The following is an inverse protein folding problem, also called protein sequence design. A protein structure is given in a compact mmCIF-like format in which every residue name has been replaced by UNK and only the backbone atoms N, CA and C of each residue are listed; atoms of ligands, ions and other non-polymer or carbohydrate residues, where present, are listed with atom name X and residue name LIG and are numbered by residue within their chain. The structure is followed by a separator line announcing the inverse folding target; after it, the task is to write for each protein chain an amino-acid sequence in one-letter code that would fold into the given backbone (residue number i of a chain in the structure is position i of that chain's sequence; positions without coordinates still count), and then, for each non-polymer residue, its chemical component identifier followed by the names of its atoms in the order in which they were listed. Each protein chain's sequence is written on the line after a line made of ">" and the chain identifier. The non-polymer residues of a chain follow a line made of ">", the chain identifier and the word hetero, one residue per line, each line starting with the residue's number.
data_IF_363920877682
#
_entry.id   IF_363920877682
#
_cell.length_a   1.000
_cell.length_b   1.000
_cell.length_c   1.000
_cell.angle_alpha   90.00
_cell.angle_beta   90.00
_cell.angle_gamma   90.00
#
_symmetry.space_group_name_H-M   'P 1'
#
loop_
_entity.id
_entity.type
_entity.pdbx_description
1 polymer ?
#
# COMPACT_ATOMS: atom_id res chain seq x y z
N UNK A 1 16.81 -34.66 -10.67
CA UNK A 1 15.99 -34.51 -9.23
C UNK A 1 16.17 -33.49 -8.95
N UNK A 2 15.46 -32.58 -9.48
CA UNK A 2 15.28 -30.95 -9.54
C UNK A 2 13.98 -30.71 -9.21
N UNK A 3 14.06 -29.36 -7.96
CA UNK A 3 12.91 -29.44 -7.32
C UNK A 3 11.55 -28.65 -8.11
N UNK A 4 10.79 -28.89 -8.21
CA UNK A 4 9.23 -28.55 -8.52
C UNK A 4 9.04 -26.97 -7.25
N UNK A 5 9.55 -25.92 -7.45
CA UNK A 5 9.76 -24.90 -6.27
C UNK A 5 8.62 -24.14 -6.96
N UNK A 6 7.41 -24.38 -6.32
CA UNK A 6 6.28 -23.27 -7.07
C UNK A 6 6.70 -21.93 -7.15
N UNK A 7 6.75 -21.83 -8.28
CA UNK A 7 6.46 -20.76 -9.26
C UNK A 7 6.15 -19.14 -8.49
N UNK A 8 6.89 -18.47 -7.95
CA UNK A 8 6.62 -17.33 -7.49
C UNK A 8 5.95 -16.32 -7.65
N UNK A 9 4.28 -16.29 -7.47
CA UNK A 9 3.18 -15.15 -7.68
C UNK A 9 3.45 -13.65 -7.57
N UNK A 10 3.82 -13.11 -8.18
CA UNK A 10 3.98 -11.90 -8.16
C UNK A 10 2.99 -10.78 -8.09
N UNK A 11 2.57 -9.60 -7.13
CA UNK A 11 1.86 -9.36 -6.33
C UNK A 11 1.49 -8.30 -6.64
N UNK A 12 0.61 -6.67 -6.84
CA UNK A 12 0.79 -5.56 -6.33
C UNK A 12 -0.40 -5.07 -5.33
N UNK A 13 0.02 -4.31 -4.61
CA UNK A 13 -1.47 -4.04 -3.38
C UNK A 13 -1.31 -2.58 -2.86
N UNK A 14 -2.60 -2.36 -3.63
CA UNK A 14 -3.13 -0.86 -3.36
C UNK A 14 -2.75 0.18 -2.59
N UNK A 15 -1.67 0.15 -1.76
CA UNK A 15 -1.25 0.95 -0.73
C UNK A 15 -0.31 1.46 -1.33
N UNK A 16 -0.10 2.95 -1.01
CA UNK A 16 1.07 3.98 -0.77
C UNK A 16 2.02 3.53 0.08
N UNK A 17 3.47 3.43 -0.64
CA UNK A 17 4.56 2.64 -0.38
C UNK A 17 5.13 3.39 1.50
N UNK A 18 4.70 4.92 1.65
CA UNK A 18 5.29 5.62 2.46
C UNK A 18 4.07 5.16 3.99
N UNK A 19 3.06 4.56 3.58
CA UNK A 19 1.88 4.25 4.31
C UNK A 19 2.46 2.97 5.25
N UNK A 20 3.36 2.14 5.21
CA UNK A 20 3.59 1.06 5.22
C UNK A 20 4.84 0.99 6.39
N UNK A 21 5.35 2.09 6.07
CA UNK A 21 6.40 2.85 6.88
C UNK A 21 6.28 2.45 8.64
N UNK A 22 7.15 1.62 9.66
CA UNK A 22 6.93 1.33 10.68
C UNK A 22 7.59 3.16 11.26
N UNK A 23 7.77 3.96 11.11
CA UNK A 23 8.13 5.11 11.67
C UNK A 23 8.11 6.47 11.04
N UNK A 24 8.22 7.59 11.09
CA UNK A 24 8.00 8.91 10.60
C UNK A 24 8.76 9.24 9.95
N UNK A 25 10.22 9.16 10.47
CA UNK A 25 11.87 9.40 9.39
C UNK A 25 11.38 8.42 8.32
N UNK A 26 11.73 7.29 8.41
CA UNK A 26 11.12 6.08 7.47
C UNK A 26 10.21 6.12 6.39
N UNK A 27 9.14 6.77 6.84
CA UNK A 27 8.15 7.63 5.94
C UNK A 27 8.37 8.60 5.23
N UNK A 28 9.27 9.45 5.36
CA UNK A 28 9.67 10.60 4.79
C UNK A 28 11.14 10.33 3.84
N UNK A 29 11.83 9.61 4.21
CA UNK A 29 12.94 8.83 3.64
C UNK A 29 12.17 8.14 1.84
N UNK A 30 11.14 7.12 2.56
CA UNK A 30 10.34 6.73 1.37
C UNK A 30 10.02 7.83 0.33
N UNK A 31 8.97 8.65 1.62
CA UNK A 31 8.67 9.73 0.53
C UNK A 31 9.69 10.25 -0.35
N UNK A 32 10.48 10.90 -0.09
CA UNK A 32 11.48 11.55 -0.38
C UNK A 32 12.11 11.00 -1.99
N UNK A 33 12.40 10.01 -1.51
CA UNK A 33 13.16 8.82 -2.61
C UNK A 33 12.36 8.88 -3.85
N UNK A 34 10.94 9.22 -3.83
CA UNK A 34 9.96 9.03 -4.97
C UNK A 34 9.23 9.81 -5.15
N UNK A 35 8.99 10.93 -4.58
CA UNK A 35 8.13 11.87 -4.64
C UNK A 35 9.45 13.18 -4.27
N UNK A 36 10.09 13.85 -5.31
CA UNK A 36 10.59 15.09 -5.80
C UNK A 36 10.07 15.96 -5.60
N UNK A 37 10.31 16.97 -4.91
CA UNK A 37 9.81 18.23 -4.75
C UNK A 37 9.11 18.90 -6.15
N UNK A 38 8.18 18.91 -6.33
CA UNK A 38 7.45 19.58 -7.50
C UNK A 38 6.55 18.50 -8.19
N UNK A 39 6.38 17.25 -7.19
CA UNK A 39 5.53 16.16 -7.59
C UNK A 39 4.06 16.78 -7.40
N UNK A 40 2.95 16.39 -8.48
CA UNK A 40 1.68 16.58 -8.09
C UNK A 40 1.23 15.36 -7.53
N UNK A 41 0.13 16.07 -6.34
CA UNK A 41 -0.04 15.17 -4.98
C UNK A 41 -1.98 15.04 -5.72
N UNK A 42 -2.33 13.94 -4.60
CA UNK A 42 -3.78 14.53 -3.72
C UNK A 42 -3.67 14.62 -2.54
N UNK A 43 -4.34 15.37 -1.66
CA UNK A 43 -4.06 15.60 0.04
C UNK A 43 -5.40 15.75 0.07
N UNK A 44 -5.59 14.82 1.05
CA UNK A 44 -6.85 14.46 1.72
C UNK A 44 -7.08 15.43 3.40
N UNK A 45 -7.99 16.45 2.87
CA UNK A 45 -8.64 17.62 3.63
C UNK A 45 -8.77 17.09 5.33
N UNK A 46 -9.02 17.48 6.47
CA UNK A 46 -9.78 17.02 7.54
C UNK A 46 -10.92 16.19 7.36
N UNK A 47 -11.72 17.54 6.26
CA UNK A 47 -12.98 17.49 6.47
C UNK A 47 -13.59 15.68 5.19
N UNK A 48 -12.13 15.23 4.67
CA UNK A 48 -11.81 14.29 3.50
C UNK A 48 -12.24 14.60 2.13
N UNK A 49 -12.55 16.03 2.11
CA UNK A 49 -12.17 16.81 0.31
C UNK A 49 -10.70 16.48 0.40
N UNK A 50 -10.40 16.17 -1.31
CA UNK A 50 -9.98 15.83 -1.80
C UNK A 50 -8.95 17.46 -2.70
N UNK A 51 -8.12 17.84 -2.56
CA UNK A 51 -7.21 18.58 -3.02
C UNK A 51 -6.23 18.21 -4.06
N UNK A 52 -6.33 18.45 -5.33
CA UNK A 52 -5.28 18.26 -6.46
C UNK A 52 -4.04 19.80 -5.99
N UNK A 53 -2.69 19.28 -5.91
CA UNK A 53 -1.97 20.24 -5.26
C UNK A 53 -0.37 19.72 -5.99
N UNK A 54 0.41 20.55 -5.68
CA UNK A 54 1.90 19.63 -5.77
C UNK A 54 2.72 20.43 -4.88
N UNK A 55 3.46 18.95 -4.39
CA UNK A 55 4.84 19.42 -3.11
C UNK A 55 5.22 20.76 -3.19
N UNK A 56 5.61 21.33 -2.12
CA UNK A 56 6.64 22.73 -2.31
C UNK A 56 8.13 22.18 -1.17
N UNK A 57 7.93 21.08 -0.60
CA UNK A 57 9.06 20.75 0.11
C UNK A 57 9.20 19.61 -0.07
N UNK A 58 10.65 19.22 0.29
CA UNK A 58 10.63 17.29 0.91
C UNK A 58 9.62 17.45 2.10
N UNK A 59 9.48 16.00 2.37
CA UNK A 59 9.06 15.73 3.44
C UNK A 59 9.90 15.45 4.88
N UNK A 60 9.40 15.68 6.07
CA UNK A 60 10.26 16.17 7.14
C UNK A 60 9.54 15.64 8.15
N UNK A 61 10.47 14.87 9.52
CA UNK A 61 9.83 14.85 10.76
C UNK A 61 9.72 16.17 11.72
N UNK A 62 8.60 16.84 11.83
CA UNK A 62 8.34 17.32 12.91
C UNK A 62 7.89 17.29 14.20
N UNK A 63 8.85 17.87 15.21
CA UNK A 63 8.76 17.25 16.69
C UNK A 63 9.33 15.80 17.14
N UNK A 64 10.07 15.58 16.33
CA UNK A 64 10.70 13.85 16.46
C UNK A 64 9.40 12.62 16.24
N UNK A 65 8.19 12.78 15.78
CA UNK A 65 6.96 12.22 16.10
C UNK A 65 5.94 12.24 14.76
N UNK A 66 6.19 13.17 14.17
CA UNK A 66 5.08 13.72 13.23
C UNK A 66 5.47 13.78 11.63
N UNK A 67 5.17 12.85 10.68
CA UNK A 67 5.84 12.76 9.24
C UNK A 67 5.02 14.33 8.68
N UNK A 68 5.47 15.27 8.32
CA UNK A 68 4.58 16.39 7.37
C UNK A 68 5.42 16.83 5.92
N UNK A 69 4.78 17.23 5.28
CA UNK A 69 5.05 17.71 4.17
C UNK A 69 4.62 19.27 3.73
N UNK A 70 4.99 19.96 3.03
CA UNK A 70 4.48 21.57 2.41
C UNK A 70 3.76 21.45 1.23
N UNK A 71 2.95 21.88 0.90
CA UNK A 71 1.93 21.87 -0.63
C UNK A 71 1.83 23.31 -1.02
N UNK A 72 1.57 23.06 -2.28
CA UNK A 72 1.19 24.44 -3.00
C UNK A 72 -0.01 24.47 -2.58
N UNK A 73 -0.76 26.28 -2.26
CA UNK A 73 -2.13 26.53 -1.73
C UNK A 73 -2.36 26.04 -0.56
N UNK A 74 -1.65 25.16 0.46
CA UNK A 74 -2.11 24.85 1.32
C UNK A 74 -1.06 25.29 2.42
N UNK A 75 -1.87 26.14 3.57
CA UNK A 75 -0.69 26.95 4.49
C UNK A 75 -0.31 25.70 5.91
N UNK A 76 0.98 26.08 6.08
CA UNK A 76 1.28 25.39 7.25
C UNK A 76 1.74 23.88 6.54
N UNK A 77 2.29 22.74 7.74
CA UNK A 77 3.02 21.80 7.64
C UNK A 77 1.77 20.93 7.52
N UNK A 78 1.69 19.55 6.45
CA UNK A 78 0.48 19.10 6.61
C UNK A 78 0.81 17.72 6.55
N UNK A 79 0.04 16.67 7.24
CA UNK A 79 0.01 15.34 7.31
C UNK A 79 0.32 14.67 6.18
N UNK A 80 2.13 14.05 6.36
CA UNK A 80 2.17 13.18 4.71
C UNK A 80 1.44 11.54 5.21
N UNK A 81 0.90 11.32 5.68
CA UNK A 81 0.10 10.21 5.20
C UNK A 81 -1.60 10.59 4.84
N UNK A 82 -1.87 11.88 4.61
CA UNK A 82 -2.84 12.07 4.04
C UNK A 82 -2.64 12.76 2.59
N UNK A 83 -1.45 12.62 1.88
CA UNK A 83 -0.89 13.31 0.76
C UNK A 83 -0.46 11.40 -0.48
N UNK A 84 -1.07 11.62 -1.69
CA UNK A 84 -0.89 10.83 -2.24
C UNK A 84 0.05 11.24 -3.66
N UNK A 85 1.20 10.81 -3.87
CA UNK A 85 1.60 11.34 -5.37
C UNK A 85 0.73 10.86 -6.33
N UNK A 86 0.65 11.30 -7.47
CA UNK A 86 0.04 11.15 -8.77
C UNK A 86 0.81 10.46 -9.93
N UNK A 87 2.19 11.19 -9.98
CA UNK A 87 2.68 10.61 -10.88
C UNK A 87 3.72 8.75 -10.63
N UNK A 88 3.80 7.99 -11.50
CA UNK A 88 4.15 6.50 -11.37
C UNK A 88 3.37 6.15 -10.20
N UNK A 89 2.18 6.06 -10.18
CA UNK A 89 1.11 5.26 -9.29
C UNK A 89 1.19 3.57 -9.26
N UNK A 90 1.41 3.07 -11.15
CA UNK A 90 1.38 2.04 -11.60
C UNK A 90 2.49 1.22 -10.94
N UNK A 91 3.28 1.60 -10.54
CA UNK A 91 4.73 0.41 -9.99
C UNK A 91 4.80 0.72 -8.64
N UNK A 92 4.08 1.57 -7.50
CA UNK A 92 4.91 2.04 -5.89
C UNK A 92 4.00 0.98 -5.24
N UNK A 93 3.23 -0.14 -5.51
CA UNK A 93 2.52 -0.90 -4.92
C UNK A 93 3.81 -1.68 -3.90
N UNK A 94 3.42 -2.01 -2.67
CA UNK A 94 4.30 -3.11 -2.01
C UNK A 94 3.88 -4.36 -2.57
N UNK A 95 4.93 -5.04 -3.01
CA UNK A 95 4.66 -6.22 -3.24
C UNK A 95 4.35 -7.58 -1.94
N UNK A 96 3.20 -7.79 -1.75
CA UNK A 96 2.94 -8.87 -0.69
C UNK A 96 2.60 -9.87 -1.29
N UNK A 97 3.70 -10.97 -0.90
CA UNK A 97 3.65 -12.44 -1.39
C UNK A 97 3.04 -13.11 -0.25
N UNK A 98 2.02 -13.93 -0.60
CA UNK A 98 1.71 -15.31 0.60
C UNK A 98 2.70 -16.70 0.43
N UNK A 99 3.40 -16.98 0.63
CA UNK A 99 3.92 -18.38 0.42
C UNK A 99 3.16 -19.41 0.58
N UNK A 100 1.88 -19.40 1.39
CA UNK A 100 0.81 -20.29 1.51
C UNK A 100 -0.55 -19.59 1.65
N UNK A 101 -1.32 -20.83 1.52
CA UNK A 101 -3.06 -20.77 1.54
C UNK A 101 -3.48 -19.89 3.03
N UNK A 102 -2.72 -20.27 3.81
CA UNK A 102 -3.15 -19.89 5.37
C UNK A 102 -2.37 -18.85 5.57
N UNK A 103 -1.86 -18.16 4.76
CA UNK A 103 -1.00 -16.79 4.51
C UNK A 103 -2.13 -16.05 4.11
N UNK A 104 -2.53 -16.72 3.43
CA UNK A 104 -3.86 -15.42 2.59
C UNK A 104 -4.59 -15.49 3.31
N UNK A 105 -5.62 -16.43 4.13
CA UNK A 105 -6.35 -16.19 5.16
C UNK A 105 -6.34 -15.56 5.94
N UNK A 106 -5.21 -15.39 6.57
CA UNK A 106 -4.67 -14.14 7.88
C UNK A 106 -4.66 -12.94 7.50
N UNK A 107 -4.35 -12.67 5.92
CA UNK A 107 -4.75 -11.27 5.93
C UNK A 107 -5.76 -10.73 5.33
N UNK A 108 -6.55 -11.73 4.77
CA UNK A 108 -7.91 -11.46 5.08
C UNK A 108 -8.72 -11.32 6.05
N UNK A 109 -8.29 -12.27 7.17
CA UNK A 109 -9.03 -11.85 8.45
C UNK A 109 -8.34 -10.28 8.78
N UNK A 110 -7.17 -9.99 8.96
CA UNK A 110 -7.17 -8.71 9.06
C UNK A 110 -7.42 -7.40 7.99
N UNK A 111 -7.51 -7.83 6.82
CA UNK A 111 -8.58 -6.94 6.01
C UNK A 111 -9.46 -6.79 6.92
N UNK A 112 -10.38 -8.09 7.21
CA UNK A 112 -11.82 -8.25 7.57
C UNK A 112 -11.83 -6.86 9.38
N UNK A 113 -10.82 -7.23 9.92
CA UNK A 113 -10.63 -6.14 11.02
C UNK A 113 -10.34 -4.95 10.93
N UNK A 114 -9.80 -4.48 9.45
CA UNK A 114 -9.10 -3.27 9.72
C UNK A 114 -10.34 -2.54 8.41
N UNK A 115 -11.23 -3.05 7.93
CA UNK A 115 -11.79 -2.31 7.22
C UNK A 115 -13.95 -2.40 7.37
N UNK A 116 -13.91 -3.45 8.52
CA UNK A 116 -15.32 -4.14 9.15
C UNK A 116 -16.10 -4.90 7.88
N UNK A 117 -15.32 -5.37 7.01
CA UNK A 117 -16.07 -6.04 5.63
C UNK A 117 -16.49 -7.37 6.22
N UNK A 118 -17.02 -8.14 5.59
CA UNK A 118 -17.51 -9.48 5.55
C UNK A 118 -16.09 -10.68 5.11
N UNK A 119 -16.30 -11.63 5.83
CA UNK A 119 -14.98 -12.54 5.52
C UNK A 119 -14.20 -13.04 4.14
N UNK A 120 -15.70 -13.44 3.64
CA UNK A 120 -15.85 -13.44 2.20
C UNK A 120 -14.95 -12.90 1.45
N UNK A 121 -15.65 -11.51 1.57
CA UNK A 121 -15.21 -10.39 1.17
C UNK A 121 -13.83 -9.99 0.98
N UNK A 122 -13.42 -10.21 2.05
CA UNK A 122 -11.71 -9.98 2.65
C UNK A 122 -10.96 -10.87 1.89
N UNK A 123 -11.59 -12.45 1.62
CA UNK A 123 -10.80 -13.52 1.01
C UNK A 123 -10.70 -12.93 -0.63
N UNK A 124 -11.79 -12.59 -1.48
CA UNK A 124 -12.04 -12.44 -2.14
C UNK A 124 -11.28 -11.19 -2.74
N UNK A 125 -10.98 -9.91 -1.77
CA UNK A 125 -9.95 -9.08 -2.31
C UNK A 125 -8.66 -9.06 -1.98
N UNK A 126 -8.39 -10.11 -0.98
CA UNK A 126 -7.10 -10.26 -0.74
C UNK A 126 -6.64 -11.03 -1.89
N UNK A 127 -7.56 -12.15 -2.57
CA UNK A 127 -7.11 -13.17 -3.79
C UNK A 127 -6.69 -12.19 -4.73
N UNK A 128 -7.76 -11.20 -5.09
CA UNK A 128 -7.25 -10.38 -6.55
C UNK A 128 -6.40 -9.74 -6.14
N UNK A 129 -6.28 -9.24 -5.17
CA UNK A 129 -4.87 -8.53 -4.56
C UNK A 129 -3.56 -9.31 -4.02
N UNK A 130 -3.95 -10.93 -4.75
CA UNK A 130 -2.95 -11.94 -4.56
C UNK A 130 -2.58 -12.17 -6.50
N UNK A 131 -3.50 -11.62 -6.96
CA UNK A 131 -3.24 -11.99 -8.56
C UNK A 131 -4.24 -13.07 -9.05
N UNK A 132 -4.75 -13.55 -8.17
CA UNK A 132 -5.80 -14.69 -8.55
C UNK A 132 -7.60 -14.17 -9.43
N UNK A 133 -7.93 -14.33 -9.93
CA UNK A 133 -9.23 -14.02 -10.32
C UNK A 133 -10.06 -13.86 -9.09
N UNK A 134 -10.02 -14.86 -8.57
CA UNK A 134 -10.82 -14.65 -7.16
C UNK A 134 -10.20 -15.96 -5.98
N UNK A 135 -10.89 -16.28 -4.74
CA UNK A 135 -10.36 -16.87 -4.13
C UNK A 135 -10.59 -18.75 -4.42
N UNK A 136 -11.85 -18.81 -5.21
CA UNK A 136 -11.81 -20.50 -5.95
C UNK A 136 -10.47 -20.71 -6.56
N UNK A 137 -9.97 -20.05 -7.10
CA UNK A 137 -8.87 -19.55 -8.56
C UNK A 137 -7.29 -20.05 -7.19
N UNK A 138 -7.03 -19.26 -6.26
CA UNK A 138 -6.10 -19.01 -5.54
C UNK A 138 -6.04 -20.25 -4.77
N UNK A 139 -7.28 -21.19 -4.42
CA UNK A 139 -7.45 -22.44 -3.25
C UNK A 139 -7.15 -23.53 -4.24
N UNK A 140 -7.45 -23.66 -5.68
CA UNK A 140 -6.52 -24.38 -7.11
C UNK A 140 -5.55 -24.49 -7.18
N UNK A 141 -5.00 -23.05 -7.24
CA UNK A 141 -3.43 -22.79 -7.28
C UNK A 141 -2.43 -23.42 -6.39
N UNK A 142 -2.77 -22.98 -5.21
CA UNK A 142 -2.14 -24.01 -3.88
C UNK A 142 -2.42 -25.09 -3.69
N UNK A 143 -3.90 -25.83 -4.01
CA UNK A 143 -3.72 -27.44 -4.32
C UNK A 143 -2.42 -28.51 -5.25
N UNK A 144 -2.29 -27.54 -6.42
CA UNK A 144 -1.65 -27.97 -7.32
C UNK A 144 -0.16 -28.07 -6.89
N UNK A 145 0.60 -26.53 -6.43
CA UNK A 145 2.07 -27.09 -5.61
C UNK A 145 1.97 -27.76 -5.05
N UNK A 146 1.50 -28.37 -3.97
CA UNK A 146 1.40 -29.53 -2.87
C UNK A 146 1.64 -30.78 -3.54
N UNK A 147 1.27 -31.05 -5.24
CA UNK A 147 1.70 -32.42 -5.51
C UNK A 147 2.88 -32.59 -6.82
#
# INVERSE_FOLDING_TARGET
>A
MDANKPETITVKIRTPIHLLATGPQTACDIWNRHYPVGTPVTATKDKGEKVETVTRSAAEVMGGHTAVIWLEGISGAYLLSRVIGRQQAEEMFANKQFATLEGLKRAAVKLKRAEGISHSAALEEIARDAGFANYSDALQAYKKGQS
#
